data_IF_038058909999
#
_entry.id   IF_038058909999
#
_cell.length_a   1.000
_cell.length_b   1.000
_cell.length_c   1.000
_cell.angle_alpha   90.00
_cell.angle_beta   90.00
_cell.angle_gamma   90.00
#
_symmetry.space_group_name_H-M   'P 1'
#
loop_
_entity.id
_entity.type
_entity.pdbx_description
1 polymer ?
#
# COMPACT_ATOMS: atom_id res chain seq x y z
N UNK A 1 -7.63 -23.94 7.08
CA UNK A 1 -7.05 -22.76 6.27
C UNK A 1 -7.88 -22.62 5.12
N UNK A 2 -8.21 -23.70 4.47
CA UNK A 2 -9.18 -23.68 3.02
C UNK A 2 -10.43 -22.71 2.87
N UNK A 3 -11.38 -22.90 4.29
CA UNK A 3 -12.54 -22.20 4.18
C UNK A 3 -12.13 -20.87 4.07
N UNK A 4 -11.04 -20.38 4.40
CA UNK A 4 -10.93 -18.52 4.70
C UNK A 4 -11.49 -18.12 2.98
N UNK A 5 -10.67 -18.23 1.89
CA UNK A 5 -10.93 -18.05 0.51
C UNK A 5 -12.46 -17.88 -0.04
N UNK A 6 -13.37 -18.56 0.96
CA UNK A 6 -14.29 -18.82 0.41
C UNK A 6 -15.65 -17.55 0.56
N UNK A 7 -14.98 -16.70 1.79
CA UNK A 7 -15.54 -15.70 2.69
C UNK A 7 -15.33 -14.60 2.06
N UNK A 8 -14.49 -14.45 1.26
CA UNK A 8 -13.54 -13.37 0.47
C UNK A 8 -14.83 -12.67 0.05
N UNK A 9 -15.32 -11.58 -0.05
CA UNK A 9 -16.22 -10.67 -0.82
C UNK A 9 -15.01 -10.21 -1.84
N UNK A 10 -15.22 -10.87 -2.77
CA UNK A 10 -14.45 -10.70 -4.08
C UNK A 10 -14.83 -8.95 -4.55
N UNK A 11 -15.90 -8.62 -4.85
CA UNK A 11 -16.41 -7.29 -5.25
C UNK A 11 -15.29 -6.03 -3.99
N UNK A 12 -15.30 -6.68 -2.93
CA UNK A 12 -15.14 -5.64 -1.70
C UNK A 12 -13.97 -5.89 -2.03
N UNK A 13 -13.13 -6.68 -2.46
CA UNK A 13 -11.54 -6.68 -2.54
C UNK A 13 -10.84 -5.95 -3.81
N UNK A 14 -11.86 -6.28 -4.93
CA UNK A 14 -11.15 -5.41 -6.48
C UNK A 14 -12.05 -4.30 -5.71
N UNK A 15 -13.02 -3.57 -5.13
CA UNK A 15 -13.04 -2.46 -5.06
C UNK A 15 -12.21 -1.24 -3.86
N UNK A 16 -11.91 -2.26 -3.23
CA UNK A 16 -10.60 -1.65 -2.47
C UNK A 16 -8.91 -1.12 -2.72
N UNK A 17 -9.16 -2.73 -3.70
CA UNK A 17 -7.74 -2.74 -4.77
C UNK A 17 -7.70 -1.91 -5.43
N UNK A 18 -8.35 -1.17 -6.68
CA UNK A 18 -8.64 -0.30 -7.66
C UNK A 18 -7.90 0.88 -6.95
N UNK A 19 -8.93 1.34 -6.29
CA UNK A 19 -8.09 2.63 -5.94
C UNK A 19 -6.75 2.51 -5.06
N UNK A 20 -6.44 1.73 -4.22
CA UNK A 20 -5.10 1.81 -3.99
C UNK A 20 -4.23 1.80 -5.06
N UNK A 21 -4.15 0.77 -5.34
CA UNK A 21 -3.03 0.58 -6.82
C UNK A 21 -3.13 1.60 -7.80
N UNK A 22 -4.24 2.63 -8.41
CA UNK A 22 -4.36 3.60 -8.94
C UNK A 22 -3.72 4.90 -8.15
N UNK A 23 -3.95 4.96 -6.88
CA UNK A 23 -3.42 5.93 -5.81
C UNK A 23 -1.70 5.88 -6.08
N UNK A 24 -1.12 4.38 -5.70
CA UNK A 24 0.20 4.12 -6.18
C UNK A 24 0.51 5.46 -7.21
N UNK A 25 0.16 4.72 -8.50
CA UNK A 25 0.62 5.29 -9.93
C UNK A 25 0.56 6.91 -9.48
N UNK A 26 -0.51 7.68 -9.01
CA UNK A 26 -0.71 9.10 -8.47
C UNK A 26 0.26 9.33 -8.33
N UNK A 27 0.21 8.90 -6.78
CA UNK A 27 1.40 9.50 -5.91
C UNK A 27 3.16 9.49 -6.20
N UNK A 28 3.24 8.43 -6.93
CA UNK A 28 4.91 8.17 -7.61
C UNK A 28 4.98 9.39 -8.79
N UNK A 29 4.46 9.65 -9.60
CA UNK A 29 3.87 9.60 -10.97
C UNK A 29 3.58 11.27 -11.03
N UNK A 30 2.89 11.49 -10.33
CA UNK A 30 2.06 13.29 -10.28
C UNK A 30 2.48 13.92 -9.00
N UNK A 31 1.75 13.28 -8.13
CA UNK A 31 1.88 14.21 -6.75
C UNK A 31 3.45 14.32 -6.05
N UNK A 32 4.19 12.68 -6.00
CA UNK A 32 5.32 13.04 -4.90
C UNK A 32 6.55 12.48 -6.14
N UNK A 33 6.34 12.98 -7.54
CA UNK A 33 7.47 12.63 -8.43
C UNK A 33 8.96 13.17 -8.19
N UNK A 34 8.90 14.38 -8.25
CA UNK A 34 10.12 14.58 -8.03
C UNK A 34 10.74 14.43 -6.80
N UNK A 35 9.92 14.27 -5.30
CA UNK A 35 10.29 14.33 -4.28
C UNK A 35 10.53 12.74 -4.51
N UNK A 36 10.51 12.16 -4.86
CA UNK A 36 10.44 10.48 -5.00
C UNK A 36 12.07 10.39 -5.56
N UNK A 37 12.28 11.10 -7.05
CA UNK A 37 13.02 11.02 -7.96
C UNK A 37 13.98 11.22 -6.89
N UNK A 38 13.89 12.35 -6.59
CA UNK A 38 15.35 13.23 -5.34
C UNK A 38 15.41 12.30 -4.21
N UNK A 39 14.82 11.14 -3.56
CA UNK A 39 14.78 9.94 -2.82
C UNK A 39 15.86 9.61 -3.14
N UNK A 40 15.57 8.78 -4.32
CA UNK A 40 16.28 7.87 -5.00
C UNK A 40 17.56 8.27 -5.95
N UNK A 41 17.85 9.70 -5.73
CA UNK A 41 19.08 10.10 -6.35
C UNK A 41 19.39 10.40 -7.82
N UNK A 42 17.84 10.38 -8.04
CA UNK A 42 17.73 10.70 -9.59
C UNK A 42 17.57 12.31 -9.73
N UNK A 43 17.98 12.74 -11.17
CA UNK A 43 17.27 14.31 -11.46
C UNK A 43 15.97 14.24 -12.05
N UNK A 44 15.58 15.13 -12.07
CA UNK A 44 13.80 15.79 -12.64
C UNK A 44 13.51 15.17 -13.39
N UNK A 45 14.30 14.97 -14.36
CA UNK A 45 13.71 14.16 -15.68
C UNK A 45 14.26 13.03 -16.31
N UNK A 46 14.36 12.24 -15.07
CA UNK A 46 14.81 10.62 -15.01
C UNK A 46 13.09 10.12 -15.61
N UNK A 47 13.64 9.63 -16.47
CA UNK A 47 12.57 8.77 -17.19
C UNK A 47 13.01 7.42 -16.15
N UNK A 48 11.18 6.60 -16.00
CA UNK A 48 11.40 5.61 -14.93
C UNK A 48 11.77 4.25 -16.06
N UNK A 49 12.68 3.36 -15.21
CA UNK A 49 12.31 2.40 -16.11
C UNK A 49 10.98 1.78 -16.68
N UNK A 50 11.43 1.69 -18.38
CA UNK A 50 10.50 0.74 -19.37
C UNK A 50 9.98 -0.54 -18.80
N UNK A 51 10.28 -1.18 -17.40
CA UNK A 51 9.82 -2.76 -17.34
C UNK A 51 8.77 -2.75 -16.73
N UNK A 52 8.02 -3.91 -17.37
CA UNK A 52 6.55 -4.35 -16.79
C UNK A 52 6.31 -4.69 -15.20
N UNK A 53 7.41 -5.21 -14.64
CA UNK A 53 7.56 -5.21 -13.10
C UNK A 53 7.36 -4.37 -12.29
N UNK A 54 7.63 -2.73 -12.96
CA UNK A 54 7.08 -1.71 -11.88
C UNK A 54 5.90 -1.46 -12.14
N UNK A 55 5.07 -1.76 -12.81
CA UNK A 55 3.67 -1.80 -13.34
C UNK A 55 2.55 -3.01 -12.28
N UNK A 56 3.24 -4.38 -13.01
CA UNK A 56 2.31 -5.21 -12.54
C UNK A 56 2.95 -5.96 -11.07
N UNK A 57 4.16 -5.42 -10.79
CA UNK A 57 4.99 -6.11 -9.32
C UNK A 57 4.09 -5.23 -8.30
N UNK A 58 3.81 -3.63 -8.28
CA UNK A 58 2.82 -2.66 -7.44
C UNK A 58 1.16 -3.37 -7.65
N UNK A 59 0.64 -3.60 -8.26
CA UNK A 59 -0.73 -4.48 -9.13
C UNK A 59 -0.65 -5.86 -8.12
N UNK A 60 0.17 -6.67 -8.18
CA UNK A 60 0.31 -7.75 -7.76
C UNK A 60 0.37 -7.80 -5.95
N UNK A 61 1.24 -7.10 -5.72
CA UNK A 61 1.15 -6.61 -4.20
C UNK A 61 0.38 -5.80 -3.53
N UNK A 62 -0.19 -4.74 -3.70
CA UNK A 62 -1.47 -3.90 -3.68
C UNK A 62 -2.94 -5.38 -3.62
N UNK A 63 -3.05 -6.15 -4.37
CA UNK A 63 -3.92 -7.09 -3.81
C UNK A 63 -3.70 -8.04 -3.24
N UNK A 64 -2.67 -8.54 -2.98
CA UNK A 64 -2.26 -9.89 -1.54
C UNK A 64 -2.63 -8.76 -1.10
N UNK A 65 -2.14 -7.54 -0.45
CA UNK A 65 -2.09 -6.93 0.82
C UNK A 65 -4.06 -6.32 0.98
N UNK A 66 -4.48 -6.53 -0.12
CA UNK A 66 -5.95 -6.18 0.41
C UNK A 66 -6.74 -7.46 0.61
N UNK A 67 -6.32 -8.72 0.13
CA UNK A 67 -6.89 -9.60 0.63
C UNK A 67 -6.46 -10.06 1.92
N UNK A 68 -5.40 -9.68 2.37
CA UNK A 68 -4.69 -10.11 3.38
C UNK A 68 -5.42 -9.06 4.47
N UNK A 69 -5.54 -7.55 4.04
CA UNK A 69 -6.68 -6.83 4.87
C UNK A 69 -8.24 -7.38 5.50
N UNK A 70 -8.82 -8.06 4.31
CA UNK A 70 -9.81 -8.37 4.49
C UNK A 70 -10.18 -9.27 4.93
N UNK A 71 -9.20 -10.45 5.10
CA UNK A 71 -9.15 -11.96 6.07
C UNK A 71 -9.07 -11.42 7.22
N UNK A 72 -7.96 -10.75 7.57
CA UNK A 72 -7.66 -10.33 9.28
C UNK A 72 -8.78 -9.64 9.59
N UNK A 73 -9.15 -8.56 9.19
CA UNK A 73 -10.62 -8.09 9.66
C UNK A 73 -11.86 -9.21 9.91
N UNK A 74 -12.41 -9.68 8.86
CA UNK A 74 -13.21 -10.83 9.02
C UNK A 74 -12.93 -11.52 10.78
N UNK A 75 -11.64 -12.47 10.79
CA UNK A 75 -11.01 -12.74 11.88
C UNK A 75 -10.63 -12.45 12.76
N UNK A 76 -10.68 -10.94 13.04
CA UNK A 76 -10.54 -9.71 14.24
C UNK A 76 -11.83 -8.97 14.07
N UNK A 77 -12.55 -9.39 13.56
CA UNK A 77 -13.56 -8.85 14.11
C UNK A 77 -14.01 -8.00 13.82
N UNK A 78 -13.48 -6.83 13.02
CA UNK A 78 -13.56 -5.46 12.90
C UNK A 78 -14.79 -4.91 12.23
N UNK A 79 -15.60 -4.15 12.94
CA UNK A 79 -16.73 -3.78 12.98
C UNK A 79 -17.75 -2.36 13.04
N UNK A 80 -16.40 -2.04 13.34
CA UNK A 80 -16.83 -0.18 13.54
C UNK A 80 -15.07 0.67 12.77
N UNK A 81 -16.09 1.86 12.28
CA UNK A 81 -15.09 3.13 11.43
C UNK A 81 -13.67 3.07 12.76
N UNK A 82 -13.99 2.83 13.86
CA UNK A 82 -12.95 3.43 14.86
C UNK A 82 -11.59 2.31 14.90
N UNK A 83 -12.37 0.87 15.40
CA UNK A 83 -11.44 -0.51 15.20
C UNK A 83 -10.85 -0.68 13.93
N UNK A 84 -11.59 0.05 12.28
CA UNK A 84 -11.33 0.23 11.25
C UNK A 84 -9.93 0.92 10.68
N UNK A 85 -9.70 2.28 11.61
CA UNK A 85 -9.09 2.79 11.26
C UNK A 85 -7.74 2.42 12.85
N UNK A 86 -8.37 2.11 13.87
CA UNK A 86 -7.21 1.62 15.05
C UNK A 86 -6.36 0.52 14.41
N UNK A 87 -7.03 -0.61 13.11
CA UNK A 87 -6.63 -2.03 12.66
C UNK A 87 -5.71 -0.98 11.51
N UNK A 88 -6.07 -0.16 10.71
CA UNK A 88 -5.24 0.58 9.50
C UNK A 88 -3.97 1.31 10.07
N UNK A 89 -4.06 1.96 11.21
CA UNK A 89 -3.26 2.12 12.37
C UNK A 89 -1.74 1.94 12.30
N UNK A 90 -2.67 -0.02 12.84
CA UNK A 90 -1.71 -0.92 13.54
C UNK A 90 -0.80 -1.68 12.40
N UNK A 91 -1.79 -1.93 11.46
CA UNK A 91 -0.94 -2.68 10.32
C UNK A 91 -0.06 -1.67 9.58
N UNK A 92 -0.65 -0.93 8.99
CA UNK A 92 -0.31 0.52 8.01
C UNK A 92 1.14 0.92 8.42
N UNK A 93 1.32 1.13 10.04
CA UNK A 93 2.34 1.67 10.51
C UNK A 93 3.49 0.73 11.31
N UNK A 94 3.15 -0.62 11.78
CA UNK A 94 3.61 -1.57 12.38
C UNK A 94 4.00 -2.54 11.50
N UNK A 95 3.52 -2.83 10.38
CA UNK A 95 3.97 -4.29 9.21
C UNK A 95 4.48 -2.98 7.68
N UNK A 96 3.59 -2.37 7.27
CA UNK A 96 3.84 -1.22 5.91
C UNK A 96 5.30 -0.29 5.91
N UNK A 97 4.92 0.44 6.62
CA UNK A 97 5.81 1.89 6.93
C UNK A 97 7.49 1.19 7.74
N UNK A 98 6.85 0.09 8.63
CA UNK A 98 7.89 -0.35 9.33
C UNK A 98 8.96 -0.85 8.23
N UNK A 99 8.38 -1.89 6.98
CA UNK A 99 8.76 -2.84 6.17
C UNK A 99 9.78 -2.28 5.21
N UNK A 100 8.80 -0.54 5.32
CA UNK A 100 9.42 0.27 3.70
C UNK A 100 10.71 1.26 4.54
N UNK A 101 10.32 1.30 5.67
CA UNK A 101 12.09 2.19 6.04
C UNK A 101 12.99 0.74 6.50
N UNK A 102 12.56 -0.30 6.96
CA UNK A 102 13.62 -1.32 6.74
C UNK A 102 14.46 -1.96 5.62
N UNK A 103 13.81 -2.00 4.53
CA UNK A 103 14.24 -1.88 2.78
C UNK A 103 14.87 -0.95 2.31
N UNK A 104 14.41 0.48 2.73
CA UNK A 104 15.21 1.64 2.35
C UNK A 104 16.43 2.23 3.25
N UNK A 105 17.07 1.08 4.35
CA UNK A 105 18.01 1.67 5.00
C UNK A 105 19.31 1.04 4.11
N UNK A 106 19.11 0.00 3.08
CA UNK A 106 19.64 -0.45 1.88
C UNK A 106 20.31 0.72 1.58
N UNK A 107 22.32 0.47 1.50
CA UNK A 107 22.94 1.17 1.33
C UNK A 107 22.90 1.59 -0.59
N UNK A 108 22.37 1.14 -1.40
CA UNK A 108 21.81 1.58 -2.24
C UNK A 108 20.74 2.78 -2.69
N UNK A 109 20.21 3.08 -1.46
CA UNK A 109 18.66 3.72 -1.57
C UNK A 109 19.55 5.36 -0.51
N UNK A 110 19.93 6.59 -1.66
CA UNK A 110 20.99 7.78 -1.56
C UNK A 110 19.78 8.43 0.07
N UNK A 111 19.00 8.44 0.15
CA UNK A 111 17.93 8.94 0.62
C UNK A 111 17.01 8.42 1.73
N UNK A 112 17.70 7.05 2.50
CA UNK A 112 16.57 6.34 3.02
C UNK A 112 15.71 6.71 4.02
N UNK A 113 15.53 7.61 4.80
CA UNK A 113 14.65 8.39 5.78
C UNK A 113 13.17 8.88 4.27
N UNK A 114 14.10 10.16 3.84
CA UNK A 114 13.11 10.77 2.70
C UNK A 114 11.93 9.92 1.76
N UNK A 115 13.14 8.47 1.49
CA UNK A 115 11.93 7.65 0.64
C UNK A 115 11.04 6.99 1.71
N UNK A 116 11.53 6.59 2.90
CA UNK A 116 10.42 5.66 3.50
C UNK A 116 9.48 6.77 4.16
N UNK A 117 9.48 8.40 3.62
CA UNK A 117 8.60 9.22 4.30
C UNK A 117 7.52 8.95 3.03
N UNK A 118 7.88 9.13 1.76
CA UNK A 118 7.32 9.57 0.85
C UNK A 118 6.89 8.13 0.53
N UNK A 119 6.92 6.84 0.02
CA UNK A 119 6.90 5.48 0.15
C UNK A 119 5.73 4.93 0.93
N UNK A 120 5.93 5.10 2.23
CA UNK A 120 5.54 4.30 3.55
C UNK A 120 4.22 5.43 3.96
N UNK A 121 4.04 6.37 3.62
CA UNK A 121 2.98 7.45 3.82
C UNK A 121 1.76 7.15 2.83
N UNK A 122 2.68 6.81 1.57
CA UNK A 122 1.69 6.13 0.41
C UNK A 122 1.10 5.26 1.24
N UNK A 123 1.81 3.96 1.36
CA UNK A 123 0.86 2.99 2.09
C UNK A 123 0.17 2.32 2.90
N UNK A 124 0.45 3.80 3.79
CA UNK A 124 -0.29 4.10 4.87
C UNK A 124 -1.53 4.88 4.66
N UNK A 125 -1.39 5.66 3.56
CA UNK A 125 -2.74 6.04 3.45
C UNK A 125 -3.71 4.95 2.19
N UNK A 126 -2.72 4.51 1.28
CA UNK A 126 -3.84 3.86 1.12
C UNK A 126 -4.71 2.71 1.37
N UNK A 127 -3.52 1.63 2.14
CA UNK A 127 -4.28 0.95 2.92
C UNK A 127 -5.18 1.28 3.83
N UNK A 128 -5.40 2.72 4.55
CA UNK A 128 -6.25 3.25 5.23
C UNK A 128 -7.78 2.83 4.63
N UNK A 129 -7.67 4.01 3.24
CA UNK A 129 -8.48 3.89 2.39
C UNK A 129 -8.80 2.60 1.77
N UNK A 130 -7.85 1.84 1.58
CA UNK A 130 -8.60 0.23 1.40
C UNK A 130 -9.58 -0.19 2.41
N UNK A 131 -8.53 -0.27 3.65
CA UNK A 131 -9.95 -0.77 4.74
C UNK A 131 -11.39 -0.35 5.09
N UNK A 132 -11.13 0.81 4.88
CA UNK A 132 -12.39 1.22 4.79
C UNK A 132 -13.41 1.47 3.51
N UNK A 133 -12.85 0.89 2.43
CA UNK A 133 -13.96 0.51 1.54
C UNK A 133 -14.25 -1.32 1.57
N UNK A 134 -13.41 -2.15 1.96
CA UNK A 134 -13.60 -2.77 2.46
C UNK A 134 -14.53 -3.10 3.95
N UNK A 135 -14.60 -2.16 4.52
CA UNK A 135 -15.46 -1.97 5.71
C UNK A 135 -17.08 -1.62 5.42
N UNK A 136 -16.74 -0.85 4.07
CA UNK A 136 -17.90 -0.05 3.46
C UNK A 136 -18.83 -1.37 3.02
N UNK A 137 -18.47 -2.55 2.30
CA UNK A 137 -19.02 -3.88 1.49
C UNK A 137 -19.01 -4.72 1.86
N UNK A 138 -18.32 -5.27 3.41
CA UNK A 138 -18.38 -6.11 3.98
C UNK A 138 -20.16 -6.03 5.22
#
# INVERSE_FOLDING_TARGET
MTNALYSLNVLAVLAAFAPYFVLGALWFTVFFKNAYQKALGRGPDATPANAPIFIIGPAVCSLVVTVAADLLMQRLTINSAGETFAFAMVIGLGFLVANTVNIAINPNIPKPIFYSLITGSYHLVGFTMACFILYGLQ
#
